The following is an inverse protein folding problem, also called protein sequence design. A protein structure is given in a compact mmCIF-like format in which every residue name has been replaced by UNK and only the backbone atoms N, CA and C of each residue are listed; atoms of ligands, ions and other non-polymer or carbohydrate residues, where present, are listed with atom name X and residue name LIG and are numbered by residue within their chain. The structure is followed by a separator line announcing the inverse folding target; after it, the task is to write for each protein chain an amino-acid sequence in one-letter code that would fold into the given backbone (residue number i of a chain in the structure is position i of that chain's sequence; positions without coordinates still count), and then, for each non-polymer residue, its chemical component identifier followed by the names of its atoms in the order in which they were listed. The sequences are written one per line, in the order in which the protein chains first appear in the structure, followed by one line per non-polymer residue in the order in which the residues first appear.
data_IF_654758635481
#
_entry.id   IF_654758635481
#
_cell.length_a   1.000
_cell.length_b   1.000
_cell.length_c   1.000
_cell.angle_alpha   90.00
_cell.angle_beta   90.00
_cell.angle_gamma   90.00
#
_symmetry.space_group_name_H-M   'P 1'
#
loop_
_entity.id
_entity.type
_entity.pdbx_description
1 polymer ?
#
# COMPACT_ATOMS: atom_id res chain seq x y z
N UNK A 1 -67.44 18.51 8.40
CA UNK A 1 -66.90 17.44 7.70
C UNK A 1 -65.90 16.76 8.61
N UNK A 2 -65.78 15.68 9.42
CA UNK A 2 -64.96 15.03 9.90
C UNK A 2 -64.08 14.27 9.23
N UNK A 3 -63.05 14.48 9.11
CA UNK A 3 -61.67 13.35 8.84
C UNK A 3 -60.91 12.50 9.51
N UNK A 4 -61.89 11.19 9.36
CA UNK A 4 -61.54 10.13 10.35
C UNK A 4 -59.70 10.06 9.79
N UNK A 5 -58.74 9.83 9.71
CA UNK A 5 -57.66 9.86 9.51
C UNK A 5 -57.16 8.04 10.46
N UNK A 6 -57.94 7.17 9.32
CA UNK A 6 -57.64 5.55 9.64
C UNK A 6 -56.23 5.55 10.08
N UNK A 7 -54.97 5.02 11.16
CA UNK A 7 -54.11 4.61 11.05
C UNK A 7 -53.75 4.11 10.31
N UNK A 8 -53.09 3.96 9.19
CA UNK A 8 -52.43 2.77 8.42
C UNK A 8 -51.53 1.95 8.99
N UNK A 9 -51.88 0.95 9.12
CA UNK A 9 -51.12 0.08 9.34
C UNK A 9 -49.52 -0.60 9.16
N UNK A 10 -49.05 0.54 9.62
CA UNK A 10 -47.67 0.64 8.81
C UNK A 10 -46.53 0.11 10.52
N UNK A 11 -46.28 -1.09 10.33
CA UNK A 11 -45.55 -1.54 11.80
C UNK A 11 -44.45 -0.31 12.17
N UNK A 12 -44.09 0.05 12.98
CA UNK A 12 -42.64 0.89 13.58
C UNK A 12 -41.76 0.61 12.74
N UNK A 13 -41.25 0.97 11.45
CA UNK A 13 -40.09 0.68 11.28
C UNK A 13 -38.52 1.59 12.38
N UNK A 14 -38.12 0.18 12.48
CA UNK A 14 -36.95 0.20 13.73
C UNK A 14 -36.13 1.27 13.20
N UNK A 15 -35.65 2.14 13.47
CA UNK A 15 -34.26 2.80 13.04
C UNK A 15 -33.28 2.35 13.13
N UNK A 16 -32.15 1.77 12.33
CA UNK A 16 -31.23 1.12 12.79
C UNK A 16 -30.14 1.65 13.91
N UNK A 17 -30.33 3.01 14.34
CA UNK A 17 -29.75 3.90 15.83
C UNK A 17 -30.18 3.21 16.69
N UNK A 18 -30.95 1.98 17.23
CA UNK A 18 -32.14 1.96 18.14
C UNK A 18 -31.56 0.44 18.83
N UNK A 19 -31.05 -0.38 17.58
CA UNK A 19 -30.31 -1.45 18.64
C UNK A 19 -29.35 -2.33 17.59
N UNK A 20 -27.99 -2.31 17.51
CA UNK A 20 -27.23 -2.57 17.36
C UNK A 20 -26.80 -4.30 17.13
N UNK A 21 -28.28 -4.96 17.61
CA UNK A 21 -27.58 -6.64 17.09
C UNK A 21 -29.18 -6.41 15.76
N UNK A 22 -30.01 -5.71 15.66
CA UNK A 22 -30.99 -6.01 14.68
C UNK A 22 -30.22 -5.52 13.07
N UNK A 23 -30.27 -7.26 12.89
CA UNK A 23 -29.46 -7.24 11.11
C UNK A 23 -30.66 -7.05 10.60
N UNK A 24 -31.02 -6.43 9.50
CA UNK A 24 -32.17 -6.05 8.56
C UNK A 24 -31.76 -7.44 7.83
N UNK A 25 -33.01 -8.32 7.72
CA UNK A 25 -32.51 -9.52 6.19
C UNK A 25 -32.42 -9.02 5.47
N UNK A 26 -31.51 -10.24 4.37
CA UNK A 26 -31.48 -10.07 3.72
C UNK A 26 -32.19 -9.62 2.53
N UNK A 27 -31.97 -9.23 1.72
CA UNK A 27 -32.87 -8.43 0.19
C UNK A 27 -32.81 -9.76 -0.58
N UNK A 28 -33.65 -10.16 -0.92
CA UNK A 28 -33.96 -11.34 -2.16
C UNK A 28 -33.08 -10.68 -3.39
N UNK A 29 -32.71 -11.76 -3.67
CA UNK A 29 -31.71 -11.50 -5.10
C UNK A 29 -32.62 -11.23 -5.95
N UNK A 30 -32.25 -9.97 -7.12
CA UNK A 30 -32.94 -9.62 -8.28
C UNK A 30 -32.92 -11.22 -9.53
N UNK A 31 -33.64 -11.24 -9.88
CA UNK A 31 -34.39 -12.37 -10.73
C UNK A 31 -33.10 -12.36 -11.61
N UNK A 32 -32.56 -13.37 -12.19
CA UNK A 32 -31.73 -13.30 -13.25
C UNK A 32 -32.49 -13.19 -14.61
N UNK A 33 -32.20 -12.33 -15.71
CA UNK A 33 -32.95 -12.26 -17.17
C UNK A 33 -31.96 -13.43 -17.48
N UNK A 34 -33.19 -13.85 -18.61
CA UNK A 34 -32.47 -15.49 -19.31
C UNK A 34 -31.78 -14.88 -20.28
N UNK A 35 -30.71 -16.30 -20.44
CA UNK A 35 -29.72 -16.19 -21.00
C UNK A 35 -29.61 -15.80 -22.51
N UNK A 36 -28.42 -15.64 -23.51
CA UNK A 36 -28.46 -15.18 -24.66
C UNK A 36 -26.78 -15.94 -25.23
N UNK A 37 -26.89 -17.21 -25.12
CA UNK A 37 -26.47 -17.46 -26.39
C UNK A 37 -25.14 -17.41 -26.51
N UNK A 38 -24.06 -18.62 -26.35
CA UNK A 38 -22.42 -18.88 -26.64
C UNK A 38 -22.45 -18.54 -28.34
N UNK A 39 -21.44 -18.00 -28.15
CA UNK A 39 -20.50 -18.47 -29.51
C UNK A 39 -18.68 -17.75 -28.77
N UNK A 40 -18.32 -18.69 -29.03
CA UNK A 40 -16.84 -19.01 -28.63
C UNK A 40 -16.23 -19.74 -30.74
N UNK A 41 -14.81 -19.63 -30.80
CA UNK A 41 -13.61 -19.13 -31.00
C UNK A 41 -13.09 -18.93 -32.45
N UNK A 42 -12.91 -17.97 -32.72
CA UNK A 42 -11.41 -18.00 -33.95
C UNK A 42 -10.31 -17.34 -34.18
N UNK A 43 -9.43 -17.89 -34.00
CA UNK A 43 -8.05 -17.81 -33.84
C UNK A 43 -7.11 -16.53 -34.85
N UNK A 44 -6.31 -15.75 -34.49
CA UNK A 44 -5.53 -14.74 -35.64
C UNK A 44 -4.51 -14.06 -34.95
N UNK A 45 -3.43 -13.74 -34.92
CA UNK A 45 -2.53 -12.99 -35.01
C UNK A 45 -1.89 -12.72 -36.32
N UNK A 46 -1.86 -11.74 -37.12
CA UNK A 46 -0.80 -11.02 -36.86
C UNK A 46 -0.01 -9.54 -36.62
N UNK A 47 1.17 -8.98 -35.72
CA UNK A 47 2.52 -7.97 -36.66
C UNK A 47 2.18 -7.52 -36.94
N UNK A 48 2.75 -6.38 -35.91
CA UNK A 48 3.61 -4.87 -36.85
C UNK A 48 2.63 -3.84 -36.71
N UNK A 49 3.20 -2.56 -35.86
CA UNK A 49 2.83 -1.48 -36.23
C UNK A 49 3.75 -0.64 -35.59
N UNK A 50 5.16 -0.23 -36.11
CA UNK A 50 6.64 -0.18 -35.78
C UNK A 50 5.80 1.71 -35.48
N UNK A 51 6.41 2.66 -34.66
CA UNK A 51 6.42 4.15 -34.63
C UNK A 51 7.54 4.24 -33.54
N UNK A 52 8.76 4.69 -33.88
CA UNK A 52 10.01 5.64 -33.66
C UNK A 52 9.97 6.71 -34.80
N UNK A 53 10.46 7.80 -34.40
CA UNK A 53 10.67 8.69 -33.43
C UNK A 53 9.80 10.30 -33.68
N UNK A 54 9.76 11.08 -32.78
CA UNK A 54 10.06 12.58 -33.25
C UNK A 54 10.29 13.33 -31.91
N UNK A 55 11.65 14.34 -32.37
CA UNK A 55 12.60 15.32 -31.40
C UNK A 55 11.65 16.43 -30.92
N UNK A 56 11.80 17.13 -30.03
CA UNK A 56 12.03 18.53 -29.69
C UNK A 56 12.53 18.43 -28.32
N UNK A 57 13.55 18.97 -27.83
CA UNK A 57 14.70 20.05 -27.94
C UNK A 57 14.78 20.49 -26.27
N UNK A 58 15.43 20.45 -25.73
CA UNK A 58 16.61 21.37 -24.47
C UNK A 58 15.81 22.45 -24.02
N UNK A 59 16.33 23.20 -23.31
CA UNK A 59 16.56 23.98 -22.41
C UNK A 59 15.68 24.45 -21.08
N UNK A 60 16.01 25.48 -19.89
CA UNK A 60 17.46 25.26 -19.02
C UNK A 60 16.27 26.06 -18.22
N UNK A 61 17.28 25.99 -16.76
CA UNK A 61 17.10 26.79 -15.53
C UNK A 61 17.45 26.13 -14.26
N UNK A 62 18.37 26.05 -13.52
CA UNK A 62 19.18 26.95 -12.41
C UNK A 62 18.73 26.46 -11.02
N UNK A 63 18.56 25.77 -10.37
CA UNK A 63 18.58 25.68 -8.62
C UNK A 63 19.21 26.80 -7.81
N UNK A 64 18.03 27.32 -7.09
CA UNK A 64 18.46 28.46 -6.27
C UNK A 64 18.01 27.92 -5.06
N UNK A 65 18.98 28.26 -4.65
CA UNK A 65 19.55 28.16 -2.98
C UNK A 65 19.04 28.96 -2.28
N UNK A 66 17.76 28.60 -1.35
CA UNK A 66 17.65 29.77 -0.39
C UNK A 66 17.72 29.23 0.85
N UNK A 67 18.19 28.98 1.90
CA UNK A 67 18.50 28.72 3.41
C UNK A 67 17.49 28.93 4.24
N UNK A 68 17.14 28.09 5.12
CA UNK A 68 16.92 28.80 6.95
C UNK A 68 15.47 29.13 7.27
N UNK A 69 14.45 29.25 8.36
CA UNK A 69 15.02 27.91 9.43
C UNK A 69 13.91 28.61 9.85
N UNK A 70 13.16 27.59 10.97
CA UNK A 70 12.50 27.79 12.42
C UNK A 70 11.74 26.25 13.07
N UNK A 71 12.60 25.67 14.34
CA UNK A 71 12.28 24.78 14.89
C UNK A 71 11.08 24.44 15.42
N UNK A 72 10.36 23.29 15.98
CA UNK A 72 10.17 22.81 16.94
C UNK A 72 9.87 20.69 16.13
N UNK A 73 10.60 20.24 17.17
CA UNK A 73 11.10 19.69 18.52
C UNK A 73 9.90 19.36 19.11
N UNK A 74 9.06 17.71 19.29
CA UNK A 74 8.78 17.33 20.09
C UNK A 74 7.90 15.91 19.50
N UNK A 75 8.26 14.72 19.81
CA UNK A 75 9.71 14.23 20.41
C UNK A 75 9.73 12.67 20.44
N UNK A 76 10.65 12.10 21.21
CA UNK A 76 11.30 10.99 21.60
C UNK A 76 11.62 9.54 19.81
N UNK A 77 12.92 10.11 19.50
CA UNK A 77 13.76 8.76 18.97
C UNK A 77 13.83 8.40 20.70
N UNK A 78 13.51 7.24 20.18
CA UNK A 78 13.78 5.85 20.77
C UNK A 78 15.44 5.26 20.26
N UNK A 79 16.06 6.05 20.95
CA UNK A 79 17.66 5.49 20.50
C UNK A 79 17.80 4.28 20.96
N UNK A 80 17.54 3.45 20.13
CA UNK A 80 18.62 1.68 19.39
C UNK A 80 19.76 2.34 19.25
N UNK A 81 20.71 2.12 20.12
CA UNK A 81 21.70 1.97 19.92
C UNK A 81 22.51 1.08 18.87
N UNK A 82 23.41 1.30 18.23
CA UNK A 82 23.93 0.36 17.00
C UNK A 82 25.41 -0.12 18.05
N UNK A 83 24.55 -0.93 18.50
CA UNK A 83 25.01 -2.53 18.83
C UNK A 83 25.94 -2.99 17.13
N UNK A 84 27.46 -2.88 17.56
CA UNK A 84 28.41 -3.52 16.92
C UNK A 84 27.81 -4.76 15.97
N UNK A 85 27.17 -5.49 15.00
CA UNK A 85 26.72 -6.58 14.72
C UNK A 85 26.70 -6.36 13.00
N UNK A 86 28.10 -5.55 12.45
CA UNK A 86 28.18 -4.82 11.23
C UNK A 86 28.39 -5.94 10.02
N UNK A 87 27.90 -7.02 10.32
CA UNK A 87 28.11 -7.80 8.50
C UNK A 87 26.39 -8.67 8.29
N UNK A 88 25.47 -7.85 8.65
CA UNK A 88 24.26 -8.18 8.28
C UNK A 88 23.50 -7.14 7.02
N UNK A 89 23.15 -7.05 5.83
CA UNK A 89 23.15 -6.37 5.02
C UNK A 89 21.45 -5.47 5.93
N UNK A 90 21.58 -4.21 6.03
CA UNK A 90 20.63 -3.19 6.81
C UNK A 90 20.17 -2.49 5.31
N UNK A 91 18.54 -2.45 5.67
CA UNK A 91 17.45 -1.40 5.06
C UNK A 91 17.00 -0.78 5.34
N UNK A 92 17.49 0.91 5.21
CA UNK A 92 16.65 1.47 5.58
C UNK A 92 15.96 2.74 4.74
N UNK A 93 14.18 2.38 4.44
CA UNK A 93 13.64 3.17 3.59
C UNK A 93 12.71 4.23 4.75
N UNK A 94 12.93 5.64 4.53
CA UNK A 94 11.83 6.15 5.07
C UNK A 94 11.43 7.61 4.48
N UNK A 95 10.45 8.17 4.53
CA UNK A 95 9.95 8.96 4.26
C UNK A 95 9.01 9.83 5.32
N UNK A 96 8.22 11.03 4.79
CA UNK A 96 8.01 12.38 5.65
C UNK A 96 6.68 11.53 6.65
N UNK A 97 6.40 10.14 5.68
CA UNK A 97 5.08 9.67 6.47
C UNK A 97 5.21 8.16 6.67
N UNK A 98 6.31 7.47 5.91
CA UNK A 98 5.93 5.95 6.50
C UNK A 98 7.71 5.79 6.64
N UNK A 99 7.94 4.94 7.56
CA UNK A 99 9.86 3.97 7.22
C UNK A 99 9.50 2.56 7.24
N UNK A 100 10.26 1.86 6.71
CA UNK A 100 10.63 0.43 6.77
C UNK A 100 12.09 0.30 7.31
N UNK A 101 11.91 -0.58 8.33
CA UNK A 101 13.95 -0.92 8.34
C UNK A 101 13.77 -2.60 8.24
N UNK A 102 14.26 -2.87 7.53
CA UNK A 102 14.88 -4.22 7.31
C UNK A 102 15.92 -4.92 7.82
N UNK A 103 16.57 -5.56 8.42
CA UNK A 103 17.18 -5.96 9.42
C UNK A 103 17.62 -7.58 9.82
N UNK A 104 18.47 -8.06 10.40
CA UNK A 104 18.80 -9.61 10.83
C UNK A 104 17.86 -10.16 11.50
N UNK A 105 16.89 -8.95 12.62
CA UNK A 105 16.25 -9.60 13.37
C UNK A 105 14.69 -9.28 12.69
N UNK A 106 14.40 -8.81 11.49
CA UNK A 106 12.97 -9.14 10.77
C UNK A 106 12.68 -7.65 10.40
N UNK A 107 11.69 -7.25 9.69
CA UNK A 107 11.40 -6.22 9.34
C UNK A 107 10.35 -5.24 10.28
N UNK A 108 10.76 -4.07 10.28
CA UNK A 108 9.66 -3.08 11.16
C UNK A 108 9.14 -2.41 9.61
N UNK A 109 7.70 -2.01 9.90
CA UNK A 109 6.79 -0.88 9.10
C UNK A 109 6.46 0.21 10.13
N UNK A 110 6.67 1.69 10.00
CA UNK A 110 5.92 2.40 10.28
C UNK A 110 5.03 3.28 9.07
N UNK A 111 4.09 3.81 9.67
CA UNK A 111 3.30 4.54 8.77
C UNK A 111 2.72 5.65 9.67
N UNK A 112 2.70 7.02 10.03
CA UNK A 112 1.91 7.56 10.68
C UNK A 112 2.39 7.41 11.96
N UNK A 113 1.62 7.41 12.52
CA UNK A 113 1.67 6.88 14.47
C UNK A 113 1.45 5.62 15.12
N UNK A 114 1.29 4.78 13.57
CA UNK A 114 1.38 3.34 13.73
C UNK A 114 2.81 2.38 13.64
N UNK A 115 2.60 1.90 14.40
CA UNK A 115 4.19 1.24 13.88
C UNK A 115 4.13 -0.57 14.51
N UNK A 116 4.63 -1.49 13.62
CA UNK A 116 4.96 -2.95 13.86
C UNK A 116 6.14 -3.42 13.78
N UNK A 117 6.16 -4.17 14.55
CA UNK A 117 7.59 -5.32 13.99
C UNK A 117 7.02 -6.75 13.52
N UNK A 118 7.78 -7.13 12.96
CA UNK A 118 7.89 -8.29 12.68
C UNK A 118 9.14 -9.15 12.55
N UNK A 119 9.35 -10.38 13.05
CA UNK A 119 10.20 -11.41 13.40
C UNK A 119 10.79 -12.27 11.77
N UNK A 120 11.47 -12.59 11.14
CA UNK A 120 11.48 -12.86 10.36
C UNK A 120 10.86 -14.72 10.03
N UNK A 121 10.78 -14.87 11.45
CA UNK A 121 10.40 -16.51 11.75
C UNK A 121 8.64 -16.11 11.48
N UNK A 122 8.11 -15.17 11.20
CA UNK A 122 6.45 -15.19 11.54
C UNK A 122 6.43 -14.53 10.03
N UNK A 123 7.08 -13.82 9.24
CA UNK A 123 7.18 -13.27 8.17
C UNK A 123 6.69 -14.89 6.98
N UNK A 124 5.98 -14.67 6.53
CA UNK A 124 6.10 -15.71 5.00
C UNK A 124 6.34 -15.17 3.93
N UNK A 125 6.25 -14.07 3.25
CA UNK A 125 7.04 -13.30 2.46
C UNK A 125 6.93 -12.03 2.24
N UNK A 126 8.53 -11.40 1.55
CA UNK A 126 8.06 -9.70 1.63
C UNK A 126 8.28 -9.47 -0.10
N UNK A 127 7.02 -8.91 -0.55
CA UNK A 127 7.05 -8.05 -1.47
C UNK A 127 7.50 -6.34 -1.50
N UNK A 128 7.84 -6.18 -2.57
CA UNK A 128 8.06 -5.04 -2.76
C UNK A 128 7.79 -4.77 -4.48
N UNK A 129 6.91 -3.46 -4.46
CA UNK A 129 6.50 -2.80 -5.47
C UNK A 129 7.10 -1.64 -6.06
N UNK A 130 8.01 -1.03 -7.40
CA UNK A 130 8.51 -0.18 -7.59
C UNK A 130 7.44 0.99 -8.28
N UNK A 131 6.94 2.18 -8.23
CA UNK A 131 6.21 2.78 -8.97
C UNK A 131 6.94 2.95 -10.35
N UNK A 132 7.09 2.62 -12.05
CA UNK A 132 7.21 2.71 -13.02
C UNK A 132 7.67 3.87 -13.51
N UNK A 133 6.64 5.28 -13.07
CA UNK A 133 6.73 6.62 -13.19
C UNK A 133 6.73 7.80 -12.37
N UNK A 134 6.71 6.77 -11.34
CA UNK A 134 6.94 7.67 -10.17
C UNK A 134 7.88 7.27 -8.82
N UNK A 135 8.28 7.66 -7.80
CA UNK A 135 9.41 7.62 -6.45
C UNK A 135 8.99 7.01 -5.45
N UNK A 136 7.85 6.10 -5.71
CA UNK A 136 7.12 5.24 -4.95
C UNK A 136 7.46 3.87 -4.88
N UNK A 137 7.66 3.38 -3.77
CA UNK A 137 8.27 2.15 -2.72
C UNK A 137 7.29 1.49 -2.03
N UNK A 138 6.18 0.56 -2.47
CA UNK A 138 5.17 0.25 -1.74
C UNK A 138 5.97 -1.29 -0.71
N UNK A 139 6.17 -1.67 0.26
CA UNK A 139 6.52 -2.71 0.42
C UNK A 139 5.35 -3.27 1.57
N UNK A 140 5.54 -4.25 1.30
CA UNK A 140 3.87 -5.60 1.69
C UNK A 140 4.41 -6.73 2.60
N UNK A 141 4.16 -7.02 3.67
CA UNK A 141 4.93 -8.05 4.23
C UNK A 141 3.52 -9.43 5.03
N UNK A 142 3.75 -10.23 3.85
CA UNK A 142 2.66 -11.26 4.36
C UNK A 142 3.02 -12.10 4.94
N UNK A 143 1.63 -11.99 6.06
CA UNK A 143 1.82 -13.05 7.50
C UNK A 143 1.14 -13.86 6.63
N UNK A 144 1.74 -15.61 7.65
CA UNK A 144 1.37 -16.99 7.24
C UNK A 144 -0.69 -17.23 7.72
N UNK A 145 -0.64 -16.23 7.98
CA UNK A 145 -2.30 -16.09 8.35
C UNK A 145 -2.98 -15.43 7.66
N UNK A 146 -2.32 -15.26 6.74
CA UNK A 146 -3.35 -14.64 5.40
C UNK A 146 -3.48 -13.16 5.52
N UNK A 147 -2.84 -12.22 6.80
CA UNK A 147 -3.05 -11.09 7.06
C UNK A 147 -1.84 -10.72 6.34
N UNK A 148 -1.49 -9.82 5.58
CA UNK A 148 -0.71 -8.80 4.88
C UNK A 148 -1.27 -6.88 5.48
N UNK A 149 0.76 -6.25 5.60
CA UNK A 149 0.59 -5.34 5.93
C UNK A 149 1.74 -4.55 4.96
N UNK A 150 0.76 -3.31 4.63
CA UNK A 150 1.43 -2.75 3.37
C UNK A 150 2.14 -1.43 3.90
N UNK A 151 2.93 -0.46 3.34
CA UNK A 151 3.25 0.94 3.33
C UNK A 151 3.75 1.66 2.48
N UNK A 152 3.37 2.61 2.19
CA UNK A 152 4.10 3.22 0.79
C UNK A 152 4.50 4.39 1.30
N UNK A 153 6.25 4.43 0.75
CA UNK A 153 7.38 4.96 0.73
C UNK A 153 7.64 6.26 -0.37
N UNK A 154 7.63 7.58 -0.37
CA UNK A 154 8.02 8.21 -1.23
C UNK A 154 9.65 8.48 -1.27
N UNK A 155 10.00 8.11 -2.06
CA UNK A 155 12.12 8.78 -2.09
C UNK A 155 11.78 9.99 -3.10
N UNK A 156 13.09 10.44 -2.67
CA UNK A 156 13.43 11.80 -2.50
C UNK A 156 13.87 11.97 -4.46
N UNK A 157 14.54 10.90 -4.59
CA UNK A 157 14.92 11.01 -6.13
C UNK A 157 14.63 9.46 -6.71
N UNK A 158 15.23 9.02 -8.17
CA UNK A 158 15.10 7.85 -7.82
C UNK A 158 16.38 6.86 -7.85
N UNK A 159 17.37 7.75 -7.94
CA UNK A 159 18.36 6.99 -7.41
C UNK A 159 18.14 6.57 -6.03
N UNK A 160 17.69 7.26 -5.05
CA UNK A 160 17.46 6.58 -3.40
C UNK A 160 16.26 5.49 -3.74
N UNK A 161 15.55 5.39 -4.88
CA UNK A 161 14.42 4.08 -4.38
C UNK A 161 15.64 3.17 -5.32
N UNK A 162 16.58 3.17 -5.92
CA UNK A 162 17.45 2.15 -6.32
C UNK A 162 18.38 2.10 -5.39
N UNK A 163 18.54 2.81 -4.49
CA UNK A 163 19.52 2.27 -3.51
C UNK A 163 18.63 1.43 -2.15
N UNK A 164 17.44 1.97 -2.01
CA UNK A 164 16.57 1.08 -1.54
C UNK A 164 16.49 -0.66 -1.88
N UNK A 165 15.95 -0.44 -3.04
CA UNK A 165 15.80 -1.82 -3.42
C UNK A 165 16.53 -2.64 -3.30
N UNK A 166 17.84 -2.28 -3.78
CA UNK A 166 19.22 -2.66 -3.85
C UNK A 166 19.58 -3.26 -2.36
N UNK A 167 19.66 -2.83 -1.21
CA UNK A 167 19.47 -2.57 -0.16
C UNK A 167 18.56 -3.83 0.48
N UNK A 168 17.21 -3.69 0.18
CA UNK A 168 16.36 -4.48 0.30
C UNK A 168 16.38 -6.18 -0.45
N UNK A 169 16.63 -5.94 -1.01
CA UNK A 169 17.03 -7.43 -2.56
C UNK A 169 18.44 -8.21 -1.36
N UNK A 170 19.28 -7.58 -1.00
CA UNK A 170 20.47 -7.96 -0.28
C UNK A 170 19.75 -8.58 1.06
N UNK A 171 19.14 -8.01 1.62
CA UNK A 171 18.37 -8.57 2.81
C UNK A 171 17.84 -9.75 2.52
N UNK A 172 16.67 -9.77 1.88
CA UNK A 172 15.99 -10.94 1.15
C UNK A 172 16.68 -12.26 0.98
N UNK A 173 17.53 -11.72 -0.12
CA UNK A 173 18.39 -12.72 -0.30
C UNK A 173 19.11 -13.50 0.60
N UNK A 174 19.71 -12.83 1.57
CA UNK A 174 20.01 -13.58 2.91
C UNK A 174 18.85 -14.37 3.91
N UNK A 175 17.63 -14.16 3.76
CA UNK A 175 16.53 -14.57 4.30
C UNK A 175 16.22 -15.61 3.68
N UNK A 176 15.81 -15.55 3.19
CA UNK A 176 14.81 -16.59 1.68
C UNK A 176 15.34 -17.51 0.66
N UNK A 177 16.57 -16.86 0.15
CA UNK A 177 17.18 -18.11 -0.95
C UNK A 177 18.08 -19.20 -0.37
N UNK A 178 17.47 -19.88 1.03
CA UNK A 178 18.26 -21.07 1.17
C UNK A 178 17.62 -22.16 1.10
#
# INVERSE_FOLDING_TARGET
MDQRIDPADSPPVHAAAIDPAFVPGPMPARPAAPDVKAAEPEDGAPEAAAIEPDEAALEDGTPDASAADDSSDDGVAESGAPGDDDDSPACEASDRRASVVADRHGVRLRQDDLEVDFDWKEIGAVEYNTSRFGRRLTVTVHMPNRHQYWVEITAVNKERLEEWTTQLDAVLDSHFEE
#
